data_IF_339685440187
#
_entry.id   IF_339685440187
#
_cell.length_a   1.000
_cell.length_b   1.000
_cell.length_c   1.000
_cell.angle_alpha   90.00
_cell.angle_beta   90.00
_cell.angle_gamma   90.00
#
_symmetry.space_group_name_H-M   'P 1'
#
loop_
_entity.id
_entity.type
_entity.pdbx_description
1 polymer ?
#
# COMPACT_ATOMS: atom_id res chain seq x y z
N UNK A 1 14.77 -23.53 6.99
CA UNK A 1 15.00 -21.88 7.53
C UNK A 1 13.63 -21.24 7.01
N UNK A 2 13.38 -20.23 7.66
CA UNK A 2 12.57 -19.53 7.46
C UNK A 2 13.56 -18.08 6.53
N UNK A 3 12.73 -18.19 5.11
CA UNK A 3 14.08 -17.04 4.90
C UNK A 3 12.63 -15.53 4.63
N UNK A 4 13.54 -14.71 4.93
CA UNK A 4 12.26 -13.07 4.71
C UNK A 4 12.38 -13.08 3.67
N UNK A 5 12.81 -13.41 2.33
CA UNK A 5 11.99 -13.11 1.21
C UNK A 5 10.91 -14.12 0.51
N UNK A 6 10.90 -15.67 1.20
CA UNK A 6 10.27 -16.46 1.10
C UNK A 6 9.20 -15.99 1.83
N UNK A 7 8.75 -15.28 2.90
CA UNK A 7 8.21 -14.92 3.84
C UNK A 7 7.08 -14.17 3.38
N UNK A 8 7.62 -12.90 2.93
CA UNK A 8 7.26 -11.80 1.58
C UNK A 8 6.43 -12.32 0.57
N UNK A 9 6.87 -13.39 -0.16
CA UNK A 9 6.13 -13.89 -1.33
C UNK A 9 4.86 -14.81 -0.94
N UNK A 10 4.97 -15.28 0.34
CA UNK A 10 3.53 -15.92 0.52
C UNK A 10 3.03 -15.10 1.59
N UNK A 11 3.26 -14.04 1.75
CA UNK A 11 2.30 -12.59 2.62
C UNK A 11 1.58 -12.06 1.33
N UNK A 12 2.59 -12.08 0.56
CA UNK A 12 2.08 -11.09 -0.72
C UNK A 12 0.73 -12.12 -1.69
N UNK A 13 1.23 -13.85 -1.42
CA UNK A 13 0.41 -14.30 -2.16
C UNK A 13 -1.11 -14.33 -1.30
N UNK A 14 -0.76 -14.26 -0.15
CA UNK A 14 -1.98 -14.45 0.94
C UNK A 14 -2.82 -13.13 0.65
N UNK A 15 -2.41 -11.81 0.82
CA UNK A 15 -2.71 -10.63 0.49
C UNK A 15 -3.41 -10.82 -0.75
N UNK A 16 -3.16 -10.99 -1.93
CA UNK A 16 -3.69 -11.01 -3.43
C UNK A 16 -5.18 -12.29 -2.73
N UNK A 17 -5.25 -12.89 -2.69
CA UNK A 17 -5.78 -13.97 -2.38
C UNK A 17 -7.26 -13.74 -1.39
N UNK A 18 -6.70 -13.28 -0.27
CA UNK A 18 -7.70 -12.96 0.65
C UNK A 18 -8.19 -11.32 0.44
N UNK A 19 -7.58 -10.22 -0.59
CA UNK A 19 -8.11 -9.24 -1.22
C UNK A 19 -9.05 -9.41 -1.92
N UNK A 20 -8.70 -10.47 -3.13
CA UNK A 20 -9.41 -10.78 -4.58
C UNK A 20 -10.99 -11.16 -3.90
N UNK A 21 -11.29 -11.73 -2.78
CA UNK A 21 -12.55 -12.71 -2.23
C UNK A 21 -13.35 -10.78 -1.70
N UNK A 22 -12.97 -9.45 -1.79
CA UNK A 22 -13.68 -8.09 -1.15
C UNK A 22 -14.78 -8.21 -3.21
N UNK A 23 -15.48 -8.37 -2.70
CA UNK A 23 -16.84 -8.35 -3.83
C UNK A 23 -16.92 -7.17 -4.52
N UNK A 24 -16.47 -5.66 -3.35
CA UNK A 24 -16.74 -3.89 -4.25
C UNK A 24 -15.30 -4.27 -5.24
N UNK A 25 -14.35 -4.89 -5.45
CA UNK A 25 -13.48 -4.47 -5.93
C UNK A 25 -13.31 -5.26 -7.62
N UNK A 26 -14.67 -5.79 -7.38
CA UNK A 26 -15.19 -6.16 -8.71
C UNK A 26 -15.65 -4.62 -10.05
N UNK A 27 -14.85 -4.52 -10.89
CA UNK A 27 -15.38 -3.26 -11.75
C UNK A 27 -16.58 -3.23 -12.39
N UNK A 28 -17.65 -3.90 -12.50
CA UNK A 28 -19.20 -3.89 -12.01
C UNK A 28 -19.64 -3.14 -10.66
N UNK A 29 -19.17 -3.67 -9.73
CA UNK A 29 -19.85 -3.27 -8.34
C UNK A 29 -19.13 -1.83 -7.87
N UNK A 30 -17.68 -1.84 -8.65
CA UNK A 30 -17.11 -0.97 -8.11
C UNK A 30 -17.67 0.64 -8.59
N UNK A 31 -18.52 0.42 -9.54
CA UNK A 31 -19.01 1.33 -10.80
C UNK A 31 -20.35 1.77 -10.46
N UNK A 32 -20.65 1.21 -9.36
CA UNK A 32 -22.31 1.29 -8.85
C UNK A 32 -21.98 2.19 -7.76
N UNK A 33 -20.66 1.91 -6.59
CA UNK A 33 -20.47 2.27 -5.47
C UNK A 33 -20.54 4.11 -5.53
N UNK A 34 -20.75 4.78 -4.43
CA UNK A 34 -20.57 6.10 -4.38
C UNK A 34 -19.05 6.24 -3.95
N UNK A 35 -18.41 7.43 -3.62
CA UNK A 35 -17.40 7.55 -2.79
C UNK A 35 -17.30 6.93 -1.79
N UNK A 36 -18.33 6.97 -0.43
CA UNK A 36 -17.86 6.32 0.52
C UNK A 36 -18.16 5.03 0.46
N UNK A 37 -18.83 4.11 -0.31
CA UNK A 37 -18.63 2.77 -0.71
C UNK A 37 -17.30 2.59 -1.16
N UNK A 38 -16.66 3.72 -2.17
CA UNK A 38 -15.41 2.95 -2.66
C UNK A 38 -13.84 3.13 -1.71
N UNK A 39 -14.46 4.19 -1.04
CA UNK A 39 -13.84 4.29 0.31
C UNK A 39 -13.19 3.30 1.38
N UNK A 40 -14.33 3.04 1.82
CA UNK A 40 -14.99 2.07 2.21
C UNK A 40 -14.43 0.39 1.99
N UNK A 41 -14.18 0.22 0.92
CA UNK A 41 -13.35 -0.99 0.38
C UNK A 41 -11.78 -0.99 0.38
N UNK A 42 -11.61 0.13 0.21
CA UNK A 42 -9.89 0.62 0.37
C UNK A 42 -9.68 0.27 2.02
N UNK A 43 -10.47 0.61 2.75
CA UNK A 43 -10.70 0.74 4.36
C UNK A 43 -10.66 -0.96 4.63
N UNK A 44 -11.27 -1.39 3.96
CA UNK A 44 -11.50 -2.96 4.01
C UNK A 44 -9.91 -3.90 3.70
N UNK A 45 -9.60 -3.55 2.37
CA UNK A 45 -8.42 -3.66 2.01
C UNK A 45 -7.04 -3.51 2.98
N UNK A 46 -6.81 -2.49 3.58
CA UNK A 46 -6.33 -2.22 4.84
C UNK A 46 -6.42 -2.98 5.70
N UNK A 47 -8.03 -3.57 6.26
CA UNK A 47 -7.92 -4.38 7.40
C UNK A 47 -7.31 -6.33 7.31
N UNK A 48 -7.55 -6.13 5.85
CA UNK A 48 -6.80 -7.70 5.46
C UNK A 48 -5.21 -7.84 5.62
N UNK A 49 -4.66 -6.50 4.82
CA UNK A 49 -3.15 -5.99 4.98
C UNK A 49 -2.77 -6.07 6.40
N UNK A 50 -3.47 -5.34 7.33
CA UNK A 50 -3.25 -5.23 8.90
C UNK A 50 -2.67 -6.71 9.53
N UNK A 51 -3.61 -7.29 9.33
CA UNK A 51 -3.52 -8.75 9.71
C UNK A 51 -2.39 -9.52 9.15
N UNK A 52 -2.29 -9.79 8.09
CA UNK A 52 -1.06 -10.21 7.29
C UNK A 52 -0.15 -9.97 7.31
N UNK A 53 0.62 -8.80 7.64
CA UNK A 53 1.84 -7.56 7.27
C UNK A 53 2.14 -7.07 9.10
N UNK A 54 0.83 -8.17 9.77
CA UNK A 54 0.86 -7.37 11.38
C UNK A 54 1.48 -6.06 11.64
N UNK A 55 0.70 -5.25 11.26
CA UNK A 55 1.33 -3.76 10.77
C UNK A 55 0.00 -2.77 11.32
N UNK A 56 -0.25 -1.98 11.81
CA UNK A 56 -1.50 -1.15 11.87
C UNK A 56 -2.00 -0.62 10.65
N UNK A 57 -3.42 -0.41 10.21
CA UNK A 57 -3.47 -0.26 9.16
C UNK A 57 -3.85 1.42 9.51
N UNK A 58 -3.25 2.77 8.86
CA UNK A 58 -3.79 3.64 8.85
C UNK A 58 -5.15 4.13 8.16
N UNK A 59 -5.66 5.58 8.73
CA UNK A 59 -6.60 5.68 8.93
C UNK A 59 -6.78 6.37 7.30
N UNK A 60 -7.94 6.26 6.51
CA UNK A 60 -7.84 6.39 5.03
C UNK A 60 -8.46 8.09 5.13
N UNK A 61 -8.05 9.10 4.86
CA UNK A 61 -8.47 10.62 4.42
C UNK A 61 -8.23 10.50 3.07
N UNK A 62 -9.38 10.96 2.27
CA UNK A 62 -10.02 11.45 0.97
C UNK A 62 -10.10 12.70 0.86
N UNK A 63 -9.31 13.47 -0.05
CA UNK A 63 -9.64 14.72 -0.40
C UNK A 63 -9.75 15.35 -1.47
N UNK A 64 -9.68 16.31 -1.58
CA UNK A 64 -9.60 16.72 -3.33
C UNK A 64 -8.19 17.68 -3.34
N UNK A 65 -7.42 17.12 -4.26
CA UNK A 65 -5.93 17.47 -4.28
C UNK A 65 -5.98 18.07 -5.20
N UNK A 66 -4.49 19.37 -5.63
CA UNK A 66 -4.09 20.30 -6.23
C UNK A 66 -4.06 19.79 -7.53
N UNK A 67 -4.02 18.11 -7.28
CA UNK A 67 -3.23 17.45 -9.08
C UNK A 67 -1.95 17.31 -9.18
N UNK A 68 -1.44 17.06 -7.72
CA UNK A 68 0.28 16.68 -7.53
C UNK A 68 0.42 15.70 -6.95
N UNK A 69 -0.17 14.80 -6.13
CA UNK A 69 0.08 13.38 -5.89
C UNK A 69 -1.00 12.96 -5.46
N UNK A 70 -0.98 11.60 -6.16
CA UNK A 70 -2.61 10.48 -5.75
C UNK A 70 -2.79 10.36 -4.31
N UNK A 71 -1.62 10.00 -3.67
CA UNK A 71 -1.94 9.62 -2.25
C UNK A 71 -0.62 9.79 -1.61
N UNK A 72 -0.67 10.26 -0.27
CA UNK A 72 0.48 10.32 0.48
C UNK A 72 0.46 9.56 2.00
N UNK A 73 1.37 9.10 2.65
CA UNK A 73 1.50 8.13 4.21
C UNK A 73 1.87 9.27 4.71
N UNK A 74 1.18 10.27 5.87
CA UNK A 74 1.23 11.30 6.98
C UNK A 74 1.71 10.41 7.89
N UNK A 75 3.22 10.53 8.53
CA UNK A 75 3.99 9.94 9.57
C UNK A 75 3.16 10.24 10.96
N UNK A 76 3.14 12.36 10.83
CA UNK A 76 3.01 12.26 12.40
C UNK A 76 1.28 12.05 12.59
N UNK A 77 0.14 12.27 11.66
CA UNK A 77 -1.05 11.98 12.23
C UNK A 77 -1.00 10.42 11.81
N UNK A 78 -0.41 9.72 11.65
CA UNK A 78 -0.42 8.84 11.13
C UNK A 78 -1.62 7.82 10.19
N UNK A 79 -1.37 8.72 8.70
CA UNK A 79 -2.86 8.49 8.31
C UNK A 79 -2.20 8.21 6.79
N UNK A 80 -3.09 7.77 6.10
CA UNK A 80 -3.02 7.48 4.44
C UNK A 80 -3.91 8.88 4.12
N UNK A 81 -3.22 9.80 3.30
CA UNK A 81 -4.00 10.98 2.25
C UNK A 81 -4.06 10.37 1.04
N UNK A 82 -5.04 10.53 0.24
CA UNK A 82 -5.52 10.31 -0.97
C UNK A 82 -6.33 10.99 -1.46
N UNK A 83 -5.71 11.29 -2.86
CA UNK A 83 -6.33 12.08 -3.76
C UNK A 83 -8.09 11.78 -4.10
N UNK A 84 -8.87 12.49 -3.84
CA UNK A 84 -10.31 12.11 -3.97
C UNK A 84 -10.59 11.58 -5.55
N UNK A 85 -9.52 12.10 -6.75
CA UNK A 85 -9.84 11.05 -8.00
C UNK A 85 -9.41 9.86 -8.18
N UNK A 86 -8.79 9.28 -7.19
CA UNK A 86 -8.30 8.02 -7.19
C UNK A 86 -9.34 6.80 -6.80
N UNK A 87 -10.62 7.43 -6.12
CA UNK A 87 -11.96 6.74 -5.90
C UNK A 87 -12.78 7.35 -7.34
N UNK A 88 -12.17 8.34 -8.05
CA UNK A 88 -13.44 8.86 -9.52
C UNK A 88 -13.63 7.65 -10.34
N UNK A 89 -12.25 7.29 -10.79
CA UNK A 89 -11.83 6.35 -11.40
C UNK A 89 -13.26 4.97 -11.44
N UNK A 90 -13.85 4.82 -12.71
CA UNK A 90 -14.38 3.69 -12.64
C UNK A 90 -13.83 2.04 -12.95
N UNK A 91 -12.57 2.10 -12.86
CA UNK A 91 -11.70 0.92 -12.73
C UNK A 91 -11.27 1.13 -11.36
N UNK A 92 -11.21 0.17 -10.53
CA UNK A 92 -10.53 -0.23 -8.93
C UNK A 92 -8.95 0.11 -8.72
N UNK A 93 -8.60 -0.84 -9.99
CA UNK A 93 -6.84 -0.71 -10.62
C UNK A 93 -6.41 0.40 -9.95
N UNK A 94 -6.58 1.75 -10.23
CA UNK A 94 -5.73 3.06 -9.81
C UNK A 94 -5.83 3.07 -7.94
N UNK A 95 -7.06 2.81 -7.67
CA UNK A 95 -7.57 3.05 -6.17
C UNK A 95 -6.77 1.91 -5.67
N UNK A 96 -6.95 0.90 -6.13
CA UNK A 96 -6.30 -0.03 -5.23
C UNK A 96 -4.78 -0.17 -5.14
N UNK A 97 -4.56 0.27 -6.06
CA UNK A 97 -2.45 0.18 -6.50
C UNK A 97 -2.02 1.24 -5.60
N UNK A 98 -2.83 3.11 -5.37
CA UNK A 98 -2.46 3.93 -5.02
C UNK A 98 -2.90 3.63 -3.22
N UNK A 99 -3.81 2.96 -2.82
CA UNK A 99 -4.13 2.40 -1.27
C UNK A 99 -2.87 1.46 -1.05
N UNK A 100 -2.37 0.00 -2.19
CA UNK A 100 -1.24 -0.57 -1.47
C UNK A 100 -0.04 0.15 -1.39
N UNK A 101 0.36 1.56 -2.09
CA UNK A 101 1.37 2.33 -2.29
C UNK A 101 1.21 2.74 -0.66
N UNK A 102 0.65 3.34 -0.51
CA UNK A 102 0.37 4.23 0.91
C UNK A 102 0.70 3.27 1.96
N UNK A 103 -0.09 2.38 1.97
CA UNK A 103 -0.19 0.75 3.31
C UNK A 103 1.61 0.63 3.33
N UNK A 104 2.35 0.23 1.77
CA UNK A 104 3.69 -0.37 1.90
C UNK A 104 4.53 0.88 2.68
N UNK A 105 4.18 2.17 2.27
CA UNK A 105 5.10 3.31 3.41
C UNK A 105 4.96 3.45 4.64
N UNK A 106 3.53 2.75 5.16
CA UNK A 106 3.46 2.90 6.87
C UNK A 106 3.94 2.09 7.27
N UNK A 107 4.00 0.41 6.76
CA UNK A 107 5.07 -0.78 6.81
C UNK A 107 6.85 -0.51 7.05
N UNK A 108 6.61 -0.02 5.94
CA UNK A 108 8.27 0.22 5.77
C UNK A 108 8.90 1.51 7.05
N UNK A 109 8.20 2.42 7.50
CA UNK A 109 8.42 3.45 8.69
C UNK A 109 8.03 2.26 10.32
N UNK A 110 7.18 1.01 10.02
CA UNK A 110 6.95 0.34 10.95
C UNK A 110 8.24 -0.45 11.33
N UNK A 111 8.90 -0.65 10.60
CA UNK A 111 10.22 -1.65 9.99
C UNK A 111 11.21 -0.54 10.49
N UNK A 112 11.48 0.32 9.87
CA UNK A 112 12.67 1.20 10.18
C UNK A 112 12.48 1.85 11.48
N UNK A 113 11.55 2.04 12.06
CA UNK A 113 11.75 2.28 13.69
C UNK A 113 12.03 1.53 14.29
N UNK A 114 11.45 0.36 14.42
CA UNK A 114 11.98 -0.85 14.71
C UNK A 114 13.22 -1.37 15.23
N UNK A 115 14.03 -1.35 13.26
CA UNK A 115 15.16 -1.18 13.36
C UNK A 115 16.34 -0.37 13.83
N UNK A 116 15.88 1.19 14.01
CA UNK A 116 16.34 1.59 14.93
C UNK A 116 16.61 1.74 16.28
N UNK A 117 15.30 1.06 16.89
CA UNK A 117 15.66 0.69 18.44
C UNK A 117 16.51 -0.66 18.48
N UNK A 118 16.53 -0.79 17.94
CA UNK A 118 17.33 -2.59 17.83
C UNK A 118 16.13 -3.39 18.43
N UNK A 119 14.89 -3.59 17.71
CA UNK A 119 13.68 -4.48 18.45
C UNK A 119 13.68 -5.54 16.55
N UNK A 120 13.07 -7.05 16.80
CA UNK A 120 13.00 -7.61 15.80
C UNK A 120 11.91 -6.63 14.51
N UNK A 121 12.69 -7.26 13.70
CA UNK A 121 11.99 -6.93 12.01
C UNK A 121 11.74 -8.22 11.23
N UNK A 122 11.27 -7.89 9.95
CA UNK A 122 10.74 -9.16 9.13
C UNK A 122 12.29 -9.42 8.37
N UNK A 123 12.93 -8.41 8.03
CA UNK A 123 13.76 -8.21 7.04
C UNK A 123 14.70 -6.93 7.86
N UNK A 124 16.25 -7.68 7.91
CA UNK A 124 17.19 -6.45 8.63
C UNK A 124 17.67 -5.50 7.75
N UNK A 125 17.98 -6.67 6.39
CA UNK A 125 18.96 -5.73 5.49
C UNK A 125 17.79 -4.78 4.53
N UNK A 126 16.44 -4.98 4.31
CA UNK A 126 15.47 -3.84 3.72
C UNK A 126 15.40 -3.13 4.80
N UNK A 127 15.22 -3.19 5.88
CA UNK A 127 15.08 -2.36 7.12
C UNK A 127 15.81 -1.64 7.40
N UNK A 128 17.13 -2.12 7.43
CA UNK A 128 18.59 -0.66 7.25
C UNK A 128 18.55 -0.04 5.76
N UNK A 129 17.99 -0.44 4.70
CA UNK A 129 18.21 0.29 3.59
C UNK A 129 17.13 1.14 3.24
N UNK A 130 15.93 0.94 4.24
CA UNK A 130 14.81 2.13 4.08
C UNK A 130 15.20 2.82 5.09
N UNK A 131 16.07 2.48 6.30
CA UNK A 131 16.46 3.56 7.31
C UNK A 131 17.54 4.45 6.58
N UNK A 132 18.34 3.88 5.79
CA UNK A 132 19.58 4.65 5.19
C UNK A 132 19.04 5.68 3.91
N UNK A 133 18.06 4.99 3.00
CA UNK A 133 16.89 5.72 2.50
C UNK A 133 16.14 7.01 2.93
N UNK A 134 15.85 6.83 3.76
CA UNK A 134 14.39 7.72 4.19
C UNK A 134 15.41 9.19 5.15
N UNK A 135 16.83 9.07 5.37
CA UNK A 135 17.33 10.57 6.08
C UNK A 135 17.84 11.34 5.06
N UNK A 136 17.50 10.80 3.69
CA UNK A 136 18.31 11.92 2.51
C UNK A 136 17.28 11.76 1.30
N UNK A 137 15.85 11.58 1.99
CA UNK A 137 14.54 11.18 1.07
C UNK A 137 14.68 12.48 0.15
N UNK A 138 14.36 12.20 -0.90
CA UNK A 138 13.64 13.28 -1.90
C UNK A 138 12.38 13.44 -2.47
N UNK A 139 11.65 14.49 -2.65
CA UNK A 139 10.10 14.85 -2.35
C UNK A 139 10.37 14.74 -3.98
N UNK A 140 8.83 14.13 -4.00
CA UNK A 140 8.18 14.69 -5.70
C UNK A 140 8.17 15.75 -5.60
N UNK A 141 8.44 17.08 -7.29
CA UNK A 141 8.26 16.19 -8.39
C UNK A 141 9.75 16.04 -8.74
N UNK A 142 10.85 16.03 -7.66
CA UNK A 142 12.19 15.51 -8.09
C UNK A 142 12.56 13.97 -8.90
N UNK A 143 13.74 14.32 -10.01
CA UNK A 143 13.37 12.84 -11.34
C UNK A 143 14.07 11.88 -10.39
N UNK A 144 15.01 12.35 -9.41
CA UNK A 144 15.73 10.73 -8.27
C UNK A 144 14.23 10.06 -7.63
N UNK A 145 12.95 10.47 -7.26
CA UNK A 145 11.95 10.50 -6.42
C UNK A 145 11.81 8.82 -6.66
N UNK A 146 11.23 8.75 -7.52
CA UNK A 146 10.90 6.97 -8.11
C UNK A 146 11.99 5.84 -8.12
N UNK A 147 12.97 6.31 -8.00
CA UNK A 147 14.08 5.73 -8.30
C UNK A 147 14.41 4.98 -6.77
N UNK A 148 13.95 5.74 -5.69
CA UNK A 148 14.59 5.82 -4.35
C UNK A 148 14.11 4.55 -3.65
N UNK A 149 14.97 3.07 -3.43
CA UNK A 149 14.50 2.32 -2.18
C UNK A 149 13.06 1.89 -1.98
N UNK A 150 12.76 3.13 -0.74
CA UNK A 150 11.31 2.96 -0.35
C UNK A 150 10.61 2.97 -1.23
N UNK A 151 10.55 3.98 -2.67
CA UNK A 151 9.20 4.20 -3.69
C UNK A 151 9.16 2.60 -4.46
N UNK A 152 10.72 2.25 -4.62
CA UNK A 152 10.71 1.06 -5.63
C UNK A 152 10.05 -0.02 -5.33
N UNK A 153 10.46 -0.26 -3.82
CA UNK A 153 9.68 -0.95 -2.85
C UNK A 153 8.22 -1.21 -2.55
N UNK A 154 7.80 -0.21 -2.68
CA UNK A 154 6.11 0.49 -2.51
C UNK A 154 5.59 0.02 -3.77
N UNK A 155 6.09 0.71 -5.08
CA UNK A 155 5.39 0.16 -6.25
C UNK A 155 5.45 -1.24 -6.32
N UNK A 156 6.31 -1.53 -6.20
CA UNK A 156 6.45 -3.29 -6.49
C UNK A 156 5.53 -3.86 -5.63
N UNK A 157 5.32 -3.51 -4.40
CA UNK A 157 4.57 -4.26 -3.51
C UNK A 157 3.31 -4.01 -4.01
N UNK A 158 2.75 -2.73 -4.40
CA UNK A 158 1.47 -2.47 -4.93
C UNK A 158 1.56 -3.04 -6.48
N UNK A 159 1.98 -2.91 -7.37
CA UNK A 159 2.22 -3.79 -8.18
C UNK A 159 1.33 -5.47 -8.43
N UNK A 160 2.33 -6.07 -7.51
CA UNK A 160 2.58 -7.59 -7.22
C UNK A 160 1.27 -8.03 -6.89
N UNK A 161 0.54 -7.72 -5.62
CA UNK A 161 -0.72 -7.65 -5.18
C UNK A 161 -1.87 -7.08 -6.01
N UNK A 162 -2.13 -6.35 -6.63
CA UNK A 162 -2.78 -5.53 -7.56
C UNK A 162 -2.90 -6.44 -8.31
N UNK A 163 -2.02 -6.96 -9.80
CA UNK A 163 -2.15 -7.80 -10.45
C UNK A 163 -2.65 -9.14 -10.10
N UNK A 164 -1.52 -10.01 -9.43
CA UNK A 164 -2.63 -11.02 -8.45
C UNK A 164 -3.92 -11.52 -8.08
N UNK A 165 -4.69 -9.49 -7.55
CA UNK A 165 -6.36 -9.88 -7.04
C UNK A 165 -6.48 -9.42 -8.48
N UNK A 166 -6.65 -9.02 -9.63
CA UNK A 166 -7.07 -8.71 -10.50
C UNK A 166 -7.22 -9.89 -11.63
N UNK A 167 -6.06 -10.29 -11.84
CA UNK A 167 -6.07 -11.63 -12.20
C UNK A 167 -7.18 -13.02 -11.53
N UNK A 168 -7.26 -13.27 -10.30
CA UNK A 168 -8.18 -13.77 -9.62
C UNK A 168 -9.70 -13.51 -9.74
N UNK A 169 -10.09 -12.16 -9.99
CA UNK A 169 -11.46 -11.67 -10.05
C UNK A 169 -11.40 -12.00 -11.12
N UNK A 170 -10.76 -11.80 -12.41
CA UNK A 170 -11.09 -12.27 -14.04
C UNK A 170 -11.19 -13.55 -14.11
N UNK A 171 -10.52 -14.29 -13.31
CA UNK A 171 -10.91 -16.22 -13.49
C UNK A 171 -12.03 -16.59 -12.85
N UNK A 172 -12.94 -15.65 -11.79
CA UNK A 172 -13.99 -16.32 -11.25
C UNK A 172 -15.64 -15.25 -12.32
#
# INVERSE_FOLDING_TARGET
>A
MDHPALREVDRCQEAAEKISEIESLKPQLWREMDEAGRRWTLEEVGRKLSRIYRCPKPPLLTENGEGKEMGSYEEENWMIKADKEILLSDDPRKALKTYLHEFRHSYQIEQIRAYEKGLAVDDQQKAQLWAENIKNYVESPQEDYESQPLERDANRFAEQIAERVFRKIEER
#
